data_IF_530003877579
#
_entry.id   IF_530003877579
#
_cell.length_a   1.000
_cell.length_b   1.000
_cell.length_c   1.000
_cell.angle_alpha   90.00
_cell.angle_beta   90.00
_cell.angle_gamma   90.00
#
_symmetry.space_group_name_H-M   'P 1'
#
loop_
_entity.id
_entity.type
_entity.pdbx_description
1 polymer ?
#
# COMPACT_ATOMS: atom_id res chain seq x y z
N UNK A 1 -34.40 12.79 -72.09
CA UNK A 1 -34.31 12.94 -70.65
C UNK A 1 -33.35 12.33 -70.01
N UNK A 2 -32.06 13.04 -69.94
CA UNK A 2 -30.84 13.03 -69.44
C UNK A 2 -30.97 12.42 -68.20
N UNK A 3 -30.16 11.43 -67.28
CA UNK A 3 -30.33 10.96 -65.93
C UNK A 3 -29.23 11.75 -65.47
N UNK A 4 -29.20 12.40 -63.86
CA UNK A 4 -28.93 13.82 -63.53
C UNK A 4 -28.17 12.79 -62.47
N UNK A 5 -26.95 12.76 -62.50
CA UNK A 5 -25.84 11.91 -61.52
C UNK A 5 -25.55 12.38 -60.26
N UNK A 6 -26.42 12.34 -59.25
CA UNK A 6 -26.34 12.68 -57.59
C UNK A 6 -24.95 12.46 -57.49
N UNK A 7 -24.27 13.75 -57.07
CA UNK A 7 -22.86 13.17 -56.25
C UNK A 7 -23.21 13.43 -55.22
N UNK A 8 -23.07 12.54 -54.17
CA UNK A 8 -23.09 12.25 -52.62
C UNK A 8 -21.46 12.57 -52.05
N UNK A 9 -20.95 13.92 -51.63
CA UNK A 9 -19.98 14.05 -51.05
C UNK A 9 -20.03 13.38 -49.59
N UNK A 10 -19.32 11.99 -49.26
CA UNK A 10 -19.16 11.41 -48.29
C UNK A 10 -18.17 12.64 -47.18
N UNK A 11 -18.74 13.08 -46.35
CA UNK A 11 -17.68 13.57 -45.28
C UNK A 11 -17.22 12.38 -44.65
N UNK A 12 -15.83 12.34 -45.06
CA UNK A 12 -14.92 11.36 -44.14
C UNK A 12 -14.65 12.52 -43.12
N UNK A 13 -15.34 12.07 -41.63
CA UNK A 13 -15.19 12.09 -40.31
C UNK A 13 -13.87 11.13 -40.06
N UNK A 14 -12.42 11.86 -40.01
CA UNK A 14 -11.23 11.39 -39.56
C UNK A 14 -11.72 11.21 -37.83
N UNK A 15 -11.75 10.21 -37.34
CA UNK A 15 -11.45 10.35 -36.06
C UNK A 15 -10.60 10.84 -35.35
N UNK A 16 -10.60 12.55 -34.60
CA UNK A 16 -9.15 12.84 -33.99
C UNK A 16 -9.07 12.02 -32.82
N UNK A 17 -7.74 11.30 -33.00
CA UNK A 17 -7.81 10.10 -31.73
C UNK A 17 -7.64 10.77 -30.28
N UNK A 18 -8.19 10.23 -29.46
CA UNK A 18 -8.63 10.79 -28.04
C UNK A 18 -7.41 10.26 -27.71
N UNK A 19 -5.78 10.42 -27.51
CA UNK A 19 -5.09 9.94 -26.99
C UNK A 19 -4.60 11.12 -25.59
N UNK A 20 -5.31 12.09 -25.58
CA UNK A 20 -4.98 12.91 -24.82
C UNK A 20 -5.60 13.16 -23.34
N UNK A 21 -6.88 12.48 -23.29
CA UNK A 21 -7.74 12.16 -22.31
C UNK A 21 -6.95 11.36 -21.16
N UNK A 22 -6.29 9.99 -21.55
CA UNK A 22 -5.64 9.13 -20.84
C UNK A 22 -4.77 9.55 -19.88
N UNK A 23 -3.71 10.45 -20.43
CA UNK A 23 -2.68 11.20 -19.33
C UNK A 23 -3.09 11.78 -18.36
N UNK A 24 -4.62 11.92 -18.07
CA UNK A 24 -4.83 12.74 -16.62
C UNK A 24 -5.33 11.38 -15.70
N UNK A 25 -4.61 11.55 -14.31
CA UNK A 25 -4.73 10.74 -13.59
C UNK A 25 -5.03 11.28 -12.15
N UNK A 26 -6.63 10.97 -11.89
CA UNK A 26 -7.16 11.56 -10.48
C UNK A 26 -6.92 11.08 -9.33
N UNK A 27 -6.06 9.56 -9.26
CA UNK A 27 -5.24 8.91 -8.26
C UNK A 27 -4.32 9.17 -7.99
N UNK A 28 -3.09 10.45 -8.74
CA UNK A 28 -1.95 10.98 -8.32
C UNK A 28 -2.32 11.50 -6.77
N UNK A 29 -1.19 11.64 -5.33
CA UNK A 29 -1.01 12.39 -4.60
C UNK A 29 -0.78 13.86 -4.83
N UNK A 30 -1.29 14.90 -4.44
CA UNK A 30 -1.69 16.26 -4.72
C UNK A 30 -1.54 16.60 -3.17
N UNK A 31 -0.85 17.65 -3.27
CA UNK A 31 -0.79 18.62 -2.11
C UNK A 31 -0.19 20.43 -1.81
N UNK A 32 -1.06 20.36 -1.06
CA UNK A 32 -0.07 21.67 -0.61
C UNK A 32 1.46 22.31 0.37
N UNK A 33 2.28 21.92 0.20
CA UNK A 33 2.95 21.62 1.02
C UNK A 33 3.45 23.63 1.50
N UNK A 34 4.04 23.60 3.03
CA UNK A 34 4.39 24.71 3.71
C UNK A 34 5.78 24.85 3.84
N UNK A 35 6.77 25.32 3.82
CA UNK A 35 8.41 25.05 4.47
C UNK A 35 8.72 25.33 5.27
N UNK A 36 9.60 25.28 6.16
CA UNK A 36 9.71 26.01 7.59
C UNK A 36 10.56 27.46 7.41
N UNK A 37 10.68 27.86 6.03
CA UNK A 37 11.46 28.95 5.03
C UNK A 37 9.64 30.36 4.98
N UNK A 38 8.82 29.25 5.09
CA UNK A 38 7.70 30.31 4.52
C UNK A 38 7.08 29.90 2.73
N UNK A 39 7.95 29.28 2.60
CA UNK A 39 7.97 28.98 1.04
C UNK A 39 6.38 27.96 0.84
N UNK A 40 5.62 27.97 -0.39
CA UNK A 40 4.71 27.33 -0.61
C UNK A 40 4.58 26.73 -2.14
N UNK A 41 4.53 25.32 -2.01
CA UNK A 41 4.70 24.63 -3.11
C UNK A 41 3.20 23.62 -3.00
N UNK A 42 2.62 24.18 -4.81
CA UNK A 42 0.82 22.93 -4.61
C UNK A 42 1.22 22.34 -5.88
N UNK A 43 0.88 21.25 -5.81
CA UNK A 43 1.81 20.34 -7.12
C UNK A 43 1.50 18.83 -6.66
N UNK A 44 1.88 17.44 -7.95
CA UNK A 44 1.81 16.15 -7.66
C UNK A 44 2.98 16.07 -6.84
N UNK A 45 2.79 15.13 -6.05
CA UNK A 45 3.57 14.36 -4.95
C UNK A 45 4.52 13.33 -5.00
N UNK A 46 5.40 12.48 -4.94
CA UNK A 46 6.36 11.59 -5.18
C UNK A 46 6.99 11.43 -3.42
N UNK A 47 6.30 10.99 -2.79
CA UNK A 47 7.19 10.49 -1.50
C UNK A 47 8.09 9.54 -1.38
N UNK A 48 9.15 9.57 -0.68
CA UNK A 48 10.54 8.52 -0.46
C UNK A 48 10.92 7.77 -1.42
N UNK A 49 10.27 7.85 -3.12
CA UNK A 49 11.05 7.79 -3.76
C UNK A 49 9.47 6.50 -4.46
N UNK A 50 9.05 5.94 -3.59
CA UNK A 50 7.61 4.84 -4.07
C UNK A 50 6.65 5.14 -3.71
N UNK A 51 6.26 5.99 -3.60
CA UNK A 51 4.79 6.73 -3.50
C UNK A 51 4.77 7.93 -3.82
N UNK A 52 3.49 7.85 -4.94
CA UNK A 52 2.83 8.90 -5.47
C UNK A 52 1.06 8.60 -6.21
N UNK A 53 0.40 8.21 -5.20
CA UNK A 53 -1.02 7.70 -4.99
C UNK A 53 -1.99 8.01 -3.85
N UNK A 54 -3.55 8.19 -4.16
CA UNK A 54 -4.26 8.26 -2.86
C UNK A 54 -4.18 6.71 -1.98
N UNK A 55 -4.35 5.44 -3.23
CA UNK A 55 -3.58 4.81 -2.65
C UNK A 55 -2.65 3.64 -1.73
N UNK A 56 -1.53 4.21 -2.34
CA UNK A 56 -0.50 3.69 -1.80
C UNK A 56 -0.32 4.35 0.06
N UNK A 57 0.33 3.43 0.79
CA UNK A 57 0.82 3.48 2.11
C UNK A 57 1.68 4.22 2.52
N UNK A 58 1.38 4.85 3.86
CA UNK A 58 2.30 5.54 4.71
C UNK A 58 2.54 5.04 5.76
N UNK A 59 3.39 4.17 5.63
CA UNK A 59 4.68 3.33 6.61
C UNK A 59 5.49 4.05 8.01
N UNK A 60 4.46 3.64 9.25
CA UNK A 60 5.32 4.53 10.28
C UNK A 60 5.19 3.25 11.49
N UNK A 61 5.68 3.62 12.89
CA UNK A 61 5.08 3.26 13.82
C UNK A 61 4.16 4.32 14.45
N UNK A 62 3.58 3.66 15.54
CA UNK A 62 1.74 4.13 15.86
C UNK A 62 2.39 3.26 17.66
N UNK A 63 1.86 4.96 18.22
CA UNK A 63 2.02 4.76 19.74
C UNK A 63 1.10 3.84 20.39
N UNK A 64 1.24 2.60 20.96
CA UNK A 64 0.07 1.98 21.34
C UNK A 64 -0.75 2.98 22.82
N UNK A 65 -1.85 2.99 22.90
CA UNK A 65 -2.16 3.66 23.66
C UNK A 65 -2.19 3.29 24.95
N UNK A 66 -1.90 3.76 26.46
CA UNK A 66 -2.07 3.28 27.32
C UNK A 66 -3.09 3.03 28.16
N UNK A 67 -4.36 2.95 27.47
CA UNK A 67 -5.78 2.50 27.67
C UNK A 67 -5.69 0.75 27.28
N UNK A 68 -4.64 0.20 25.82
CA UNK A 68 -4.58 -0.63 25.71
C UNK A 68 -3.96 -2.15 26.72
N UNK A 69 -3.04 -1.36 27.21
CA UNK A 69 -2.17 -1.87 28.51
C UNK A 69 -2.91 -2.08 29.74
N UNK A 70 -3.29 -1.27 30.14
CA UNK A 70 -4.45 -1.41 31.25
C UNK A 70 -5.66 -1.99 30.99
N UNK A 71 -6.21 -2.48 29.86
CA UNK A 71 -7.48 -3.52 29.61
C UNK A 71 -6.61 -4.93 29.58
N UNK A 72 -5.87 -4.56 28.49
CA UNK A 72 -4.95 -6.21 28.62
C UNK A 72 -4.84 -6.49 30.12
N UNK A 73 -4.54 -5.92 31.05
CA UNK A 73 -4.06 -6.11 32.59
C UNK A 73 -5.40 -6.48 33.45
N UNK A 74 -6.10 -5.45 33.02
CA UNK A 74 -7.46 -5.50 33.90
C UNK A 74 -8.30 -7.18 33.25
N UNK A 75 -8.24 -7.08 32.15
CA UNK A 75 -8.78 -8.70 31.56
C UNK A 75 -7.73 -9.72 32.00
N UNK A 76 -6.94 -9.72 32.30
CA UNK A 76 -5.67 -11.14 32.69
C UNK A 76 -5.23 -11.74 31.78
N UNK A 77 -4.65 -10.47 30.48
CA UNK A 77 -4.03 -10.74 29.50
C UNK A 77 -2.48 -11.03 30.06
N UNK A 78 -1.98 -12.15 29.94
CA UNK A 78 -0.37 -12.85 30.63
C UNK A 78 0.20 -12.61 28.95
N UNK A 79 1.32 -11.70 28.83
CA UNK A 79 2.28 -11.94 27.70
C UNK A 79 2.87 -13.26 28.18
N UNK A 80 2.58 -14.24 27.59
CA UNK A 80 3.46 -15.62 26.80
C UNK A 80 4.62 -15.13 26.61
N UNK A 81 5.87 -15.02 27.06
CA UNK A 81 6.53 -15.30 26.45
C UNK A 81 7.37 -16.01 25.06
N UNK A 82 6.60 -15.40 24.05
CA UNK A 82 7.11 -16.06 23.11
C UNK A 82 7.88 -14.82 21.96
N UNK A 83 8.97 -15.25 21.53
CA UNK A 83 9.76 -14.34 20.50
C UNK A 83 8.73 -14.12 19.49
N UNK A 84 8.80 -12.86 19.71
CA UNK A 84 8.49 -11.75 18.57
C UNK A 84 9.09 -12.12 16.63
N UNK A 85 8.49 -12.35 16.15
CA UNK A 85 8.91 -11.44 14.70
C UNK A 85 7.99 -10.78 13.72
N UNK A 86 8.00 -9.67 13.43
CA UNK A 86 7.38 -8.99 12.47
C UNK A 86 8.61 -8.66 11.40
N UNK A 87 8.68 -8.79 10.84
CA UNK A 87 8.99 -9.33 9.29
C UNK A 87 8.58 -8.18 8.38
N UNK A 88 8.07 -6.93 8.54
CA UNK A 88 7.63 -6.29 6.80
C UNK A 88 8.58 -5.54 5.85
N UNK A 89 8.23 -5.62 4.49
CA UNK A 89 8.76 -4.98 3.44
C UNK A 89 10.29 -5.39 3.79
N UNK A 90 11.00 -6.57 4.24
CA UNK A 90 12.94 -6.34 4.28
C UNK A 90 13.33 -5.46 5.32
N UNK A 91 12.61 -4.41 5.78
CA UNK A 91 13.42 -4.00 7.07
C UNK A 91 13.12 -5.17 8.67
N UNK A 92 13.66 -6.01 8.05
CA UNK A 92 13.59 -6.95 9.66
C UNK A 92 14.67 -6.20 10.93
N UNK A 93 13.37 -5.68 11.81
CA UNK A 93 14.01 -5.04 13.19
C UNK A 93 13.44 -6.23 14.22
N UNK A 94 14.82 -6.96 14.23
CA UNK A 94 14.74 -8.12 15.39
C UNK A 94 14.94 -6.79 16.36
N UNK A 95 13.91 -6.69 17.64
CA UNK A 95 14.57 -6.55 18.79
C UNK A 95 14.66 -7.69 19.45
N UNK A 96 15.53 -7.53 20.26
CA UNK A 96 16.03 -8.15 21.39
C UNK A 96 15.54 -7.63 22.20
N UNK A 97 14.30 -7.90 23.05
CA UNK A 97 13.80 -7.49 24.14
C UNK A 97 13.73 -8.68 25.08
N UNK A 98 14.82 -8.63 26.21
CA UNK A 98 14.72 -9.46 27.59
C UNK A 98 13.62 -8.54 28.00
N UNK A 99 12.66 -9.17 28.23
CA UNK A 99 11.27 -9.00 29.18
C UNK A 99 10.94 -7.63 29.46
N UNK A 100 10.07 -6.95 28.32
CA UNK A 100 9.30 -5.85 28.80
C UNK A 100 7.91 -5.77 27.56
N UNK A 101 6.89 -5.32 28.34
CA UNK A 101 5.35 -6.06 28.36
C UNK A 101 4.80 -5.76 26.87
N UNK A 102 3.37 -5.43 26.62
CA UNK A 102 3.18 -4.61 25.22
C UNK A 102 4.02 -3.35 25.43
N UNK A 103 4.46 -3.30 24.10
CA UNK A 103 5.71 -1.97 23.64
C UNK A 103 5.14 -1.45 23.38
N UNK A 104 5.60 -0.11 23.61
CA UNK A 104 5.46 1.48 23.32
C UNK A 104 4.41 1.75 22.10
N UNK A 105 4.80 1.10 20.99
CA UNK A 105 4.89 1.45 19.35
C UNK A 105 4.02 -0.09 18.98
N UNK A 106 3.61 0.30 17.75
CA UNK A 106 3.57 -1.05 16.73
C UNK A 106 3.73 -0.31 15.79
N UNK A 107 4.23 -1.07 14.56
CA UNK A 107 4.07 -0.67 13.25
C UNK A 107 2.89 -0.94 12.98
N UNK A 108 2.60 0.10 11.69
CA UNK A 108 1.02 0.67 11.06
C UNK A 108 1.40 1.24 9.97
N UNK A 109 0.67 0.76 8.76
CA UNK A 109 0.24 1.67 7.46
C UNK A 109 -1.00 2.65 7.54
N UNK A 110 -1.07 3.38 6.90
CA UNK A 110 -2.03 4.02 6.51
C UNK A 110 -2.23 4.67 5.06
N UNK A 111 -3.14 4.65 3.98
CA UNK A 111 -3.11 4.96 2.77
C UNK A 111 -3.47 6.47 2.85
N UNK A 112 -2.23 7.42 1.58
CA UNK A 112 -2.17 8.50 1.85
C UNK A 112 -3.67 9.54 1.67
N UNK A 113 -4.84 8.28 1.38
CA UNK A 113 -5.75 9.41 0.80
C UNK A 113 -6.93 9.47 2.10
N UNK A 114 -6.97 8.81 2.96
CA UNK A 114 -7.05 9.18 4.37
C UNK A 114 -6.75 10.36 5.42
N UNK A 115 -5.73 10.82 4.70
CA UNK A 115 -5.51 11.75 5.29
C UNK A 115 -5.35 13.37 4.86
N UNK A 116 -6.05 14.24 5.27
CA UNK A 116 -6.41 15.62 5.50
C UNK A 116 -4.85 16.36 5.40
N UNK A 117 -4.22 16.46 6.61
CA UNK A 117 -3.00 17.02 6.78
C UNK A 117 -1.70 16.10 7.47
N UNK A 118 -0.96 16.61 7.15
CA UNK A 118 0.45 16.11 8.00
C UNK A 118 1.21 17.46 8.39
N UNK A 119 1.54 17.30 9.65
CA UNK A 119 2.84 17.96 10.27
C UNK A 119 4.10 17.36 10.77
N UNK A 120 4.92 17.84 10.46
CA UNK A 120 6.42 16.93 11.08
C UNK A 120 6.56 17.40 12.22
N UNK A 121 6.99 16.88 13.23
CA UNK A 121 7.12 16.94 14.52
C UNK A 121 8.45 16.55 15.10
N UNK A 122 9.76 17.65 15.26
CA UNK A 122 11.42 17.52 14.78
C UNK A 122 11.70 16.39 14.02
N UNK A 123 12.51 15.43 14.43
CA UNK A 123 13.31 14.91 12.88
C UNK A 123 12.92 13.49 13.10
N UNK A 124 11.53 12.75 13.63
CA UNK A 124 11.42 11.38 13.54
C UNK A 124 9.48 11.96 13.79
N UNK A 125 8.42 12.21 13.78
CA UNK A 125 7.68 11.82 14.12
C UNK A 125 6.32 12.83 13.65
N UNK A 126 5.45 12.53 13.35
CA UNK A 126 4.48 13.46 12.15
C UNK A 126 3.17 13.07 13.40
N UNK A 127 2.58 14.88 13.28
CA UNK A 127 0.83 14.57 13.88
C UNK A 127 0.52 14.44 12.32
N UNK A 128 -0.62 13.40 12.49
CA UNK A 128 -1.29 13.41 10.92
C UNK A 128 -3.02 13.34 11.32
N UNK A 129 -3.97 14.35 10.40
CA UNK A 129 -5.04 14.42 10.91
C UNK A 129 -5.66 13.72 9.24
N UNK A 130 -6.54 13.01 9.91
CA UNK A 130 -8.24 11.97 8.77
C UNK A 130 -8.87 13.08 8.41
N UNK A 131 -9.43 12.60 7.36
CA UNK A 131 -10.28 12.90 7.26
C UNK A 131 -11.64 13.02 7.80
N UNK A 132 -11.34 11.86 8.84
CA UNK A 132 -12.90 11.53 10.08
C UNK A 132 -12.49 12.60 10.38
N UNK A 133 -11.41 13.80 10.65
CA UNK A 133 -11.10 14.27 12.24
C UNK A 133 -10.21 13.80 13.15
N UNK A 134 -10.29 12.60 12.87
CA UNK A 134 -8.77 12.06 13.93
C UNK A 134 -7.73 12.43 13.83
N UNK A 135 -7.33 12.58 14.86
CA UNK A 135 -5.69 13.26 14.55
C UNK A 135 -4.63 11.93 15.67
N UNK A 136 -3.54 11.82 14.55
CA UNK A 136 -2.83 10.79 15.06
C UNK A 136 -1.43 11.25 14.97
N UNK A 137 -0.65 10.79 16.16
CA UNK A 137 1.16 10.97 16.01
C UNK A 137 1.47 9.42 15.29
N UNK A 138 2.73 9.86 14.78
CA UNK A 138 3.35 8.56 14.16
C UNK A 138 4.64 8.83 14.71
N UNK A 139 5.54 7.84 14.99
CA UNK A 139 7.22 8.07 15.37
C UNK A 139 7.63 7.19 13.76
N UNK A 140 8.65 7.61 13.49
CA UNK A 140 9.49 6.50 12.81
C UNK A 140 9.10 5.84 12.03
N UNK A 141 9.63 4.86 11.52
CA UNK A 141 8.77 3.81 10.27
C UNK A 141 9.51 4.23 8.88
N UNK A 142 9.70 3.72 7.65
CA UNK A 142 10.37 4.27 6.41
C UNK A 142 9.97 5.68 6.20
N UNK A 143 8.52 6.12 6.37
CA UNK A 143 7.96 7.03 5.41
C UNK A 143 8.11 8.38 6.39
N UNK A 144 8.46 8.20 7.53
CA UNK A 144 8.68 9.34 8.63
C UNK A 144 9.92 9.98 9.06
N UNK A 145 10.14 10.78 9.05
CA UNK A 145 11.50 11.29 9.77
C UNK A 145 12.45 11.53 8.76
N UNK A 146 13.53 11.67 8.91
CA UNK A 146 15.08 11.71 8.19
C UNK A 146 15.19 10.59 7.69
N UNK A 147 14.61 9.30 7.54
CA UNK A 147 14.70 8.39 6.70
C UNK A 147 14.06 8.53 5.20
N UNK A 148 12.68 9.55 5.27
CA UNK A 148 12.46 9.80 3.84
C UNK A 148 13.83 10.65 3.00
N UNK A 149 13.94 9.69 1.82
CA UNK A 149 14.91 10.20 0.64
C UNK A 149 13.93 11.04 -0.22
N UNK A 150 13.35 12.16 0.35
CA UNK A 150 13.01 13.25 -0.70
C UNK A 150 11.51 13.14 -0.52
N UNK A 151 10.68 14.61 -0.40
CA UNK A 151 9.94 14.41 -0.67
C UNK A 151 9.72 15.66 -2.11
N UNK A 152 8.94 15.22 -3.53
CA UNK A 152 9.61 15.92 -4.60
C UNK A 152 8.05 16.27 -4.94
N UNK A 153 7.64 17.55 -5.52
CA UNK A 153 6.79 18.30 -5.74
C UNK A 153 6.96 18.07 -7.23
N UNK A 154 6.06 17.83 -8.01
CA UNK A 154 5.77 18.63 -9.48
C UNK A 154 4.52 19.73 -9.39
N UNK A 155 4.85 20.92 -10.05
CA UNK A 155 4.16 21.94 -9.84
C UNK A 155 3.49 22.05 -11.14
N UNK A 156 2.03 21.85 -11.96
CA UNK A 156 1.33 21.77 -13.03
C UNK A 156 1.87 22.65 -14.00
N UNK A 157 1.77 23.82 -13.67
CA UNK A 157 2.55 24.58 -14.70
C UNK A 157 3.91 25.25 -14.31
N UNK A 158 4.61 24.81 -13.61
CA UNK A 158 5.94 25.12 -12.99
C UNK A 158 6.82 24.19 -13.08
N UNK A 159 8.02 24.31 -11.88
CA UNK A 159 9.58 23.21 -12.22
C UNK A 159 8.54 22.17 -11.17
N UNK A 160 10.30 21.12 -10.78
CA UNK A 160 9.62 20.19 -10.04
C UNK A 160 10.83 20.69 -8.54
N UNK A 161 10.55 20.56 -7.14
CA UNK A 161 11.18 20.94 -6.59
C UNK A 161 11.41 19.61 -5.29
N UNK A 162 12.13 19.18 -4.68
CA UNK A 162 12.52 18.11 -3.99
C UNK A 162 12.76 18.67 -2.39
N UNK A 163 12.22 18.56 -1.81
CA UNK A 163 12.63 18.87 -0.16
C UNK A 163 13.00 17.63 0.80
N UNK A 164 13.49 17.89 1.60
CA UNK A 164 13.78 17.49 2.96
C UNK A 164 12.61 17.17 3.88
N UNK A 165 12.86 16.20 4.35
CA UNK A 165 11.52 15.99 5.85
C UNK A 165 11.32 17.42 6.71
N UNK A 166 12.72 18.06 6.80
CA UNK A 166 13.45 19.23 7.80
C UNK A 166 13.12 20.41 7.15
N UNK A 167 12.65 20.71 5.80
CA UNK A 167 12.63 21.79 5.10
C UNK A 167 10.57 21.94 5.54
N UNK A 168 10.26 20.33 5.50
CA UNK A 168 8.23 20.75 5.32
C UNK A 168 8.49 21.65 6.82
N UNK A 169 7.18 21.80 7.00
CA UNK A 169 6.20 22.74 8.08
C UNK A 169 4.61 21.92 8.22
N UNK A 170 4.53 21.98 6.84
CA UNK A 170 3.29 20.98 6.95
C UNK A 170 2.38 20.48 5.54
N UNK A 171 1.63 19.74 5.71
CA UNK A 171 1.11 19.87 4.26
C UNK A 171 -0.23 19.30 4.35
N UNK A 172 -0.75 20.06 3.42
CA UNK A 172 -2.46 20.00 3.67
C UNK A 172 -2.52 19.03 2.07
N UNK A 173 -3.32 17.86 2.10
CA UNK A 173 -3.68 17.03 1.32
C UNK A 173 -5.04 17.12 0.17
N UNK A 174 -4.61 17.38 -0.67
CA UNK A 174 -6.11 17.86 -1.42
C UNK A 174 -5.99 17.51 -2.64
N UNK A 175 -7.28 17.32 -3.40
CA UNK A 175 -7.30 16.72 -4.42
C UNK A 175 -6.96 17.40 -5.47
N UNK A 176 -6.41 16.74 -6.80
CA UNK A 176 -5.65 17.27 -7.87
C UNK A 176 -6.14 17.89 -9.09
N UNK A 177 -5.57 18.31 -10.02
CA UNK A 177 -6.10 19.04 -10.83
C UNK A 177 -5.93 18.09 -12.04
N UNK A 178 -7.34 18.09 -12.50
CA UNK A 178 -7.13 17.14 -14.10
C UNK A 178 -6.45 17.50 -15.08
N UNK A 179 -5.25 17.47 -14.57
CA UNK A 179 -4.04 18.02 -15.47
C UNK A 179 -2.99 16.60 -16.01
N UNK A 180 -2.52 16.39 -16.98
CA UNK A 180 -1.23 15.83 -16.78
C UNK A 180 0.11 16.15 -16.47
N UNK A 181 0.44 14.84 -15.55
CA UNK A 181 2.03 14.79 -15.00
C UNK A 181 3.12 14.80 -15.92
N UNK A 182 4.51 15.33 -15.45
CA UNK A 182 5.52 14.83 -16.64
C UNK A 182 6.27 13.68 -16.04
N UNK A 183 6.06 13.24 -15.30
CA UNK A 183 6.39 11.82 -14.56
C UNK A 183 6.26 10.91 -15.54
N UNK A 184 4.48 11.29 -16.27
CA UNK A 184 4.09 10.12 -17.37
C UNK A 184 2.96 9.36 -15.74
N UNK A 185 2.12 8.39 -17.06
CA UNK A 185 1.22 7.55 -16.58
C UNK A 185 2.08 6.78 -14.85
N UNK A 186 1.20 5.86 -13.61
CA UNK A 186 1.78 5.02 -13.19
C UNK A 186 2.15 3.45 -13.55
N UNK A 187 2.64 3.01 -13.03
CA UNK A 187 2.75 1.86 -13.54
C UNK A 187 1.68 1.12 -13.13
N UNK A 188 0.82 -0.03 -14.25
CA UNK A 188 -0.10 -0.90 -13.79
C UNK A 188 -0.10 -1.98 -14.68
N UNK A 189 -0.37 -3.46 -13.78
CA UNK A 189 -0.07 -4.49 -14.54
C UNK A 189 -0.68 -5.62 -13.41
N UNK A 190 -0.55 -6.64 -14.39
CA UNK A 190 -0.77 -8.25 -13.82
C UNK A 190 0.44 -8.80 -13.33
N UNK A 191 0.98 -9.39 -12.17
CA UNK A 191 2.24 -9.81 -11.53
C UNK A 191 1.60 -11.16 -11.58
N UNK A 192 2.38 -12.39 -12.17
CA UNK A 192 1.98 -13.75 -11.72
C UNK A 192 3.18 -13.95 -11.02
N UNK A 193 2.93 -15.02 -9.90
CA UNK A 193 4.41 -15.63 -9.01
C UNK A 193 4.38 -17.17 -9.65
N UNK A 194 5.54 -17.63 -9.36
CA UNK A 194 5.99 -18.60 -9.83
C UNK A 194 5.40 -20.16 -9.15
N UNK A 195 4.41 -20.01 -8.27
CA UNK A 195 3.36 -21.04 -7.92
C UNK A 195 1.99 -20.51 -8.60
N UNK A 196 1.79 -19.63 -9.13
CA UNK A 196 0.80 -19.21 -10.18
C UNK A 196 -0.23 -18.25 -9.65
N UNK A 197 0.12 -17.85 -8.28
CA UNK A 197 -1.04 -16.80 -7.68
C UNK A 197 -0.51 -15.42 -8.77
N UNK A 198 -1.68 -14.56 -9.15
CA UNK A 198 -1.98 -13.27 -10.25
C UNK A 198 -1.76 -11.96 -9.01
N UNK A 199 -1.56 -10.90 -9.25
CA UNK A 199 -1.82 -10.07 -8.47
C UNK A 199 -1.64 -8.85 -9.09
N UNK A 200 -2.81 -7.93 -9.02
CA UNK A 200 -3.34 -6.61 -10.93
C UNK A 200 -3.43 -5.65 -9.58
N UNK A 201 -2.85 -4.71 -9.97
CA UNK A 201 -2.63 -2.91 -9.22
C UNK A 201 -1.65 -2.33 -10.09
N UNK A 202 -1.63 -1.47 -9.24
CA UNK A 202 -0.49 0.00 -9.33
C UNK A 202 1.20 -0.80 -9.15
N UNK A 203 2.27 -0.94 -10.22
CA UNK A 203 3.09 -1.76 -10.02
C UNK A 203 4.34 -0.52 -9.45
N UNK A 204 5.25 -0.83 -8.25
CA UNK A 204 6.45 -0.10 -8.15
C UNK A 204 7.20 -1.46 -8.69
N UNK A 205 8.07 -0.82 -9.05
CA UNK A 205 9.30 -1.76 -9.68
C UNK A 205 10.56 -1.61 -8.67
N UNK A 206 11.43 -2.86 -8.13
CA UNK A 206 12.46 -2.20 -7.22
C UNK A 206 12.17 -1.51 -6.25
N UNK A 207 11.09 -1.28 -5.76
CA UNK A 207 11.05 -0.80 -5.04
C UNK A 207 11.17 1.12 -5.24
N UNK A 208 11.32 1.52 -6.33
CA UNK A 208 11.74 2.46 -6.85
C UNK A 208 11.30 3.27 -8.60
N UNK A 209 10.95 2.43 -9.02
CA UNK A 209 9.92 2.69 -10.42
C UNK A 209 8.81 2.62 -10.45
N UNK A 210 8.07 3.70 -10.39
CA UNK A 210 6.45 4.13 -11.00
C UNK A 210 5.70 3.96 -11.96
N UNK A 211 6.73 4.97 -12.60
CA UNK A 211 5.84 6.08 -13.33
C UNK A 211 6.80 4.95 -15.20
N UNK A 212 5.62 5.79 -15.92
CA UNK A 212 5.78 5.56 -17.70
C UNK A 212 7.51 5.88 -17.88
N UNK A 213 7.60 6.92 -17.33
CA UNK A 213 9.18 7.58 -17.83
C UNK A 213 10.54 7.52 -16.92
N UNK A 214 10.02 6.78 -16.11
CA UNK A 214 10.77 5.53 -15.46
C UNK A 214 12.09 4.79 -16.20
N UNK A 215 12.90 4.69 -15.61
CA UNK A 215 13.86 3.53 -16.63
C UNK A 215 13.91 2.09 -15.83
N UNK A 216 14.30 1.42 -16.96
CA UNK A 216 14.67 -0.18 -16.50
C UNK A 216 16.36 -0.31 -16.85
N UNK A 217 16.86 0.01 -16.01
CA UNK A 217 18.48 -0.58 -15.95
C UNK A 217 18.82 -1.99 -16.38
N UNK A 218 19.93 -2.23 -16.63
CA UNK A 218 20.58 -3.66 -16.90
C UNK A 218 21.88 -3.40 -18.15
N UNK A 219 22.13 -4.66 -18.09
CA UNK A 219 23.28 -5.35 -19.13
C UNK A 219 23.17 -6.28 -20.83
N UNK A 220 23.08 -5.39 -21.79
CA UNK A 220 23.49 -7.14 -22.85
C UNK A 220 24.55 -6.62 -23.77
N UNK A 221 25.19 -7.92 -23.68
CA UNK A 221 26.11 -8.22 -23.82
C UNK A 221 27.78 -7.61 -23.77
N UNK A 222 27.39 -7.17 -22.24
CA UNK A 222 29.08 -6.55 -22.18
C UNK A 222 28.76 -4.60 -22.44
N UNK A 223 27.34 -4.56 -22.39
CA UNK A 223 26.72 -3.24 -22.66
C UNK A 223 25.78 -2.51 -21.73
N UNK A 224 25.81 -1.51 -21.41
CA UNK A 224 24.80 -0.95 -20.17
C UNK A 224 23.48 -0.17 -21.34
N UNK A 225 22.21 -0.83 -20.87
CA UNK A 225 20.88 -0.52 -21.60
C UNK A 225 19.75 -0.02 -20.41
N UNK A 226 19.65 1.07 -20.94
CA UNK A 226 18.20 2.20 -20.10
C UNK A 226 17.14 1.63 -21.10
N UNK A 227 15.88 0.76 -20.70
CA UNK A 227 14.91 1.33 -21.33
C UNK A 227 13.85 2.12 -20.64
N UNK A 228 12.87 3.09 -20.99
CA UNK A 228 11.91 3.69 -20.43
C UNK A 228 10.31 2.58 -20.29
N UNK A 229 10.14 2.57 -19.26
CA UNK A 229 9.10 1.45 -19.07
C UNK A 229 7.34 1.95 -19.90
N UNK A 230 7.54 2.83 -20.46
CA UNK A 230 6.70 3.33 -21.45
C UNK A 230 6.92 2.45 -22.87
N UNK A 231 7.67 1.26 -22.83
CA UNK A 231 8.15 0.43 -24.55
C UNK A 231 7.79 -0.40 -23.79
N UNK A 232 8.14 -0.90 -22.18
CA UNK A 232 7.53 -2.42 -21.71
C UNK A 232 6.69 -2.53 -21.92
N UNK A 233 6.01 -4.14 -22.58
CA UNK A 233 4.75 -4.57 -22.40
C UNK A 233 5.26 -5.62 -21.30
N UNK A 234 5.99 -6.21 -20.96
CA UNK A 234 6.35 -6.86 -19.86
C UNK A 234 7.73 -7.11 -18.96
N UNK A 235 7.62 -7.75 -18.25
CA UNK A 235 9.37 -8.58 -17.88
C UNK A 235 8.77 -9.66 -17.20
N UNK A 236 9.65 -10.90 -17.81
CA UNK A 236 9.72 -11.92 -17.29
C UNK A 236 11.13 -12.50 -16.35
N UNK A 237 11.36 -13.20 -15.46
CA UNK A 237 11.76 -13.89 -14.41
C UNK A 237 12.74 -14.60 -15.56
N UNK A 238 14.02 -14.40 -15.71
CA UNK A 238 15.02 -15.13 -16.40
C UNK A 238 15.85 -16.39 -15.73
N UNK A 239 16.48 -15.96 -14.80
CA UNK A 239 17.24 -16.63 -13.79
C UNK A 239 16.85 -15.57 -12.68
N UNK A 240 17.77 -16.28 -11.64
CA UNK A 240 17.59 -15.58 -10.51
C UNK A 240 18.37 -14.05 -10.44
N UNK A 241 19.58 -13.75 -11.71
CA UNK A 241 20.21 -12.69 -11.75
C UNK A 241 19.76 -11.97 -13.26
N UNK A 242 19.07 -12.82 -13.75
CA UNK A 242 18.48 -11.81 -15.19
C UNK A 242 17.08 -11.61 -15.75
N UNK A 243 16.92 -10.83 -16.02
CA UNK A 243 15.09 -10.85 -16.55
C UNK A 243 15.23 -10.47 -18.00
N UNK A 244 13.83 -11.25 -18.58
CA UNK A 244 13.92 -11.29 -20.13
C UNK A 244 12.68 -9.99 -20.19
N UNK A 245 13.09 -9.20 -21.12
CA UNK A 245 11.99 -7.69 -21.05
C UNK A 245 11.61 -7.41 -22.54
N UNK A 246 10.19 -8.04 -22.64
CA UNK A 246 9.00 -7.79 -23.87
C UNK A 246 8.66 -6.31 -24.02
N UNK A 247 9.16 -5.95 -24.85
CA UNK A 247 8.78 -4.68 -25.67
C UNK A 247 7.53 -4.51 -26.33
N UNK A 248 6.98 -3.04 -26.65
CA UNK A 248 5.55 -3.03 -27.26
C UNK A 248 5.58 -3.37 -28.50
N UNK A 249 7.19 -3.40 -29.35
CA UNK A 249 6.83 -3.85 -30.30
C UNK A 249 7.09 -4.94 -30.68
N UNK A 250 7.14 -5.95 -29.75
CA UNK A 250 7.38 -7.31 -29.63
C UNK A 250 8.35 -7.76 -29.85
N UNK A 251 9.39 -7.11 -29.59
CA UNK A 251 10.75 -7.50 -29.57
C UNK A 251 11.37 -7.80 -27.87
N UNK A 252 12.33 -8.45 -27.58
CA UNK A 252 12.49 -8.77 -26.33
C UNK A 252 14.24 -9.01 -26.22
N UNK A 253 14.50 -8.73 -25.31
CA UNK A 253 16.02 -9.04 -24.91
C UNK A 253 16.16 -9.66 -23.36
N UNK A 254 17.49 -10.33 -22.85
CA UNK A 254 18.16 -10.39 -21.78
C UNK A 254 18.63 -9.30 -21.43
N UNK A 255 17.92 -8.97 -19.68
CA UNK A 255 19.18 -8.00 -19.01
C UNK A 255 19.67 -8.46 -17.75
N UNK A 256 20.32 -8.23 -17.49
CA UNK A 256 21.05 -8.92 -16.27
C UNK A 256 22.25 -7.55 -15.81
N UNK A 257 22.85 -7.93 -14.31
CA UNK A 257 23.72 -7.20 -13.89
C UNK A 257 22.60 -5.68 -13.27
N UNK A 258 22.18 -5.17 -12.94
CA UNK A 258 21.34 -4.45 -12.37
C UNK A 258 20.43 -5.06 -11.03
N UNK A 259 20.36 -4.05 -10.17
CA UNK A 259 19.29 -4.51 -9.50
C UNK A 259 18.11 -4.59 -9.85
N UNK A 260 17.47 -3.93 -11.09
CA UNK A 260 16.16 -4.02 -11.49
C UNK A 260 15.79 -5.52 -12.26
N UNK A 261 16.81 -5.80 -12.28
CA UNK A 261 16.61 -7.31 -13.13
C UNK A 261 17.39 -8.35 -12.53
N UNK A 262 18.14 -8.66 -10.98
CA UNK A 262 19.02 -9.53 -10.67
C UNK A 262 18.13 -9.73 -9.20
N UNK A 263 18.91 -10.56 -8.14
CA UNK A 263 18.35 -10.56 -7.19
C UNK A 263 18.91 -9.46 -6.01
N UNK A 264 19.39 -8.64 -6.36
CA UNK A 264 19.50 -7.34 -5.62
C UNK A 264 17.90 -6.50 -5.37
N UNK A 265 17.44 -7.03 -6.81
CA UNK A 265 15.88 -6.50 -6.66
C UNK A 265 15.36 -6.35 -5.41
N UNK A 266 14.90 -4.95 -5.07
CA UNK A 266 14.26 -4.62 -3.28
C UNK A 266 13.07 -5.30 -3.21
N UNK A 267 12.14 -6.31 -4.22
CA UNK A 267 10.87 -6.81 -4.81
C UNK A 267 10.32 -5.97 -5.81
N UNK A 268 9.13 -6.28 -5.61
CA UNK A 268 7.94 -5.93 -6.66
C UNK A 268 6.41 -5.68 -5.89
N UNK A 269 6.49 -4.38 -5.29
CA UNK A 269 5.24 -4.10 -5.00
C UNK A 269 3.78 -4.28 -5.84
N UNK A 270 3.00 -4.79 -5.77
CA UNK A 270 1.48 -4.37 -6.22
C UNK A 270 0.46 -3.58 -5.70
N UNK A 271 0.37 -2.19 -5.61
CA UNK A 271 -0.55 -1.61 -4.80
C UNK A 271 -2.32 -1.75 -5.57
N UNK A 272 -3.04 -2.67 -5.03
CA UNK A 272 -4.19 -3.06 -5.07
C UNK A 272 -5.35 -1.69 -4.56
N UNK A 273 -5.77 -0.71 -5.71
CA UNK A 273 -6.65 0.25 -5.00
C UNK A 273 -7.72 -0.51 -4.50
N UNK A 274 -8.24 -1.81 -3.98
CA UNK A 274 -9.25 -2.20 -3.23
C UNK A 274 -9.29 -2.86 -2.22
N UNK A 275 -7.85 -3.11 -1.58
CA UNK A 275 -7.69 -3.68 -0.34
C UNK A 275 -6.48 -3.36 0.17
N UNK A 276 -5.39 -2.94 -0.31
CA UNK A 276 -3.83 -2.53 0.26
C UNK A 276 -2.82 -3.08 -0.63
N UNK A 277 -1.78 -3.64 -0.24
CA UNK A 277 -0.81 -3.87 -0.99
C UNK A 277 -0.16 -5.11 -1.03
N UNK A 278 0.59 -5.66 -2.10
CA UNK A 278 1.22 -7.35 -2.26
C UNK A 278 2.65 -6.77 -2.64
N UNK A 279 3.50 -7.32 -1.90
CA UNK A 279 4.89 -7.45 -1.44
C UNK A 279 5.37 -8.95 -2.62
N UNK A 280 5.98 -8.50 -3.57
CA UNK A 280 6.28 -9.93 -3.99
C UNK A 280 7.73 -10.06 -4.42
N UNK A 281 8.50 -11.06 -3.22
CA UNK A 281 9.92 -11.30 -3.42
C UNK A 281 10.60 -11.77 -4.81
N UNK A 282 12.05 -10.94 -5.65
CA UNK A 282 11.79 -11.35 -6.54
C UNK A 282 12.41 -12.91 -6.84
N UNK A 283 12.74 -13.91 -5.92
CA UNK A 283 12.94 -14.95 -6.48
C UNK A 283 11.42 -15.84 -6.45
N UNK A 284 10.28 -15.11 -6.06
CA UNK A 284 9.19 -15.37 -6.31
C UNK A 284 7.91 -15.17 -7.35
N UNK A 285 8.54 -13.74 -7.82
CA UNK A 285 8.05 -13.81 -9.92
C UNK A 285 8.68 -14.25 -10.74
N UNK A 286 7.38 -14.88 -11.42
CA UNK A 286 7.23 -15.37 -12.66
C UNK A 286 7.59 -14.24 -14.09
N UNK A 287 6.33 -13.16 -13.81
CA UNK A 287 6.57 -11.95 -14.69
C UNK A 287 5.15 -10.94 -14.04
N UNK A 288 5.91 -9.71 -14.93
CA UNK A 288 4.44 -8.93 -14.91
C UNK A 288 4.28 -8.31 -16.71
N UNK A 289 2.76 -8.59 -16.74
CA UNK A 289 2.55 -7.64 -17.57
C UNK A 289 1.90 -6.78 -17.88
N UNK A 290 2.45 -5.09 -18.45
CA UNK A 290 2.04 -4.27 -18.05
C UNK A 290 0.72 -3.43 -18.84
N UNK A 291 -0.19 -2.76 -18.70
CA UNK A 291 -1.75 -2.34 -18.71
C UNK A 291 -1.88 -1.07 -18.59
N UNK A 292 -2.64 -0.15 -18.88
CA UNK A 292 -3.53 0.75 -18.61
C UNK A 292 -4.52 0.38 -17.40
N UNK A 293 -4.26 1.41 -16.58
CA UNK A 293 -5.30 1.18 -14.78
C UNK A 293 -6.65 1.79 -15.75
N UNK A 294 -7.53 0.57 -15.03
CA UNK A 294 -8.81 0.61 -15.35
C UNK A 294 -9.74 0.86 -14.24
N UNK A 295 -8.96 1.51 -13.03
CA UNK A 295 -9.17 1.89 -11.06
C UNK A 295 -8.36 2.96 -10.68
N UNK A 296 -8.89 4.20 -10.92
CA UNK A 296 -8.18 5.56 -10.51
C UNK A 296 -8.95 5.99 -9.36
N UNK A 297 -8.48 6.05 -8.23
CA UNK A 297 -9.24 6.50 -6.81
C UNK A 297 -8.99 7.36 -6.83
N UNK A 298 -9.77 8.52 -6.59
CA UNK A 298 -9.35 9.95 -6.62
C UNK A 298 -9.49 10.37 -5.32
N UNK A 299 -8.56 11.66 -4.44
CA UNK A 299 -8.74 11.66 -2.85
C UNK A 299 -9.63 11.52 -2.02
N UNK A 300 -11.43 11.87 -3.34
CA UNK A 300 -12.98 11.41 -2.45
C UNK A 300 -13.00 10.14 -2.36
N UNK A 301 -12.27 9.03 -2.88
CA UNK A 301 -13.23 7.97 -2.37
C UNK A 301 -12.47 7.25 -1.20
N UNK A 302 -11.91 7.84 -0.36
CA UNK A 302 -10.95 7.70 1.17
C UNK A 302 -12.11 8.68 2.07
N UNK A 303 -12.42 8.04 3.04
CA UNK A 303 -13.39 8.74 4.40
C UNK A 303 -12.58 9.11 5.31
N UNK A 304 -10.99 8.39 5.84
CA UNK A 304 -10.85 9.02 7.01
C UNK A 304 -10.96 7.54 7.86
N UNK A 305 -11.27 6.97 7.82
CA UNK A 305 -11.59 5.54 8.73
C UNK A 305 -12.64 5.78 9.75
N UNK A 306 -12.96 4.65 10.43
CA UNK A 306 -14.05 4.44 11.43
C UNK A 306 -13.68 3.40 12.46
N UNK A 307 -14.30 3.73 13.44
CA UNK A 307 -13.79 2.27 14.66
C UNK A 307 -14.39 0.77 13.41
N UNK A 308 -13.91 -0.28 13.88
CA UNK A 308 -14.41 -1.66 13.25
C UNK A 308 -14.88 -1.92 14.41
N UNK A 309 -16.48 -2.59 13.36
CA UNK A 309 -17.22 -3.42 14.15
C UNK A 309 -17.63 -4.43 13.34
N UNK A 310 -18.05 -4.94 14.00
CA UNK A 310 -18.50 -6.77 14.15
C UNK A 310 -18.51 -7.53 14.89
N UNK A 311 -18.77 -8.50 14.73
CA UNK A 311 -19.49 -9.81 15.95
C UNK A 311 -17.99 -11.31 15.52
N UNK A 312 -17.38 -11.17 16.80
CA UNK A 312 -16.41 -12.12 17.12
C UNK A 312 -17.34 -13.40 17.73
N UNK A 313 -16.51 -14.58 17.15
CA UNK A 313 -17.03 -15.43 17.74
C UNK A 313 -15.51 -16.43 18.36
N UNK A 314 -16.08 -16.93 19.44
CA UNK A 314 -15.17 -17.33 19.79
C UNK A 314 -15.58 -18.87 19.80
N UNK A 315 -14.21 -19.77 19.88
CA UNK A 315 -14.23 -21.63 19.97
C UNK A 315 -15.06 -21.88 21.42
N UNK A 316 -16.25 -22.67 21.14
CA UNK A 316 -17.13 -23.00 22.01
C UNK A 316 -18.42 -22.16 21.98
N UNK A 317 -18.80 -21.57 20.76
CA UNK A 317 -20.30 -21.02 20.63
C UNK A 317 -20.87 -19.58 20.90
N UNK A 318 -19.80 -18.86 21.72
CA UNK A 318 -20.00 -17.59 22.21
C UNK A 318 -19.55 -16.94 21.32
N UNK A 319 -20.41 -15.61 21.34
CA UNK A 319 -20.29 -14.46 20.50
C UNK A 319 -20.62 -12.97 21.10
N UNK A 320 -19.87 -12.25 20.58
CA UNK A 320 -19.66 -10.68 20.95
C UNK A 320 -19.86 -9.49 20.20
N UNK A 321 -20.79 -9.22 19.88
CA UNK A 321 -20.99 -7.91 19.01
C UNK A 321 -20.39 -6.48 19.16
N UNK A 322 -20.11 -5.69 18.50
CA UNK A 322 -18.79 -4.14 19.35
C UNK A 322 -18.50 -3.94 18.34
N UNK A 323 -17.91 -2.85 18.92
CA UNK A 323 -16.63 -2.09 18.19
C UNK A 323 -15.55 -3.12 18.65
N UNK A 324 -14.51 -3.25 17.74
CA UNK A 324 -13.74 -4.45 17.92
C UNK A 324 -11.64 -3.79 17.95
N UNK A 325 -11.32 -3.78 18.59
CA UNK A 325 -10.28 -3.66 18.83
C UNK A 325 -9.22 -5.05 17.86
N UNK A 326 -8.07 -5.13 17.26
CA UNK A 326 -7.61 -6.35 16.84
C UNK A 326 -6.74 -5.99 17.21
N UNK A 327 -5.49 -7.78 17.77
CA UNK A 327 -4.09 -7.18 18.59
C UNK A 327 -3.61 -6.44 19.62
N UNK A 328 -4.69 -6.18 19.94
CA UNK A 328 -4.72 -5.11 21.19
C UNK A 328 -4.07 -3.72 20.37
N UNK A 329 -4.12 -3.08 18.90
CA UNK A 329 -3.36 -2.26 18.50
C UNK A 329 -4.33 -1.24 17.38
N UNK A 330 -4.91 -2.78 16.93
CA UNK A 330 -5.96 -1.62 15.47
C UNK A 330 -7.30 -1.74 15.83
N UNK A 331 -7.64 -0.71 15.75
CA UNK A 331 -9.20 -0.17 16.53
C UNK A 331 -9.77 0.70 15.30
N UNK A 332 -9.62 1.05 13.63
CA UNK A 332 -9.81 1.66 12.85
C UNK A 332 -10.01 0.87 11.16
N UNK A 333 -10.73 1.03 10.62
CA UNK A 333 -10.93 0.74 9.25
C UNK A 333 -10.16 1.00 8.20
N UNK A 334 -9.16 1.92 8.60
CA UNK A 334 -8.08 2.79 7.93
C UNK A 334 -6.70 1.71 8.41
N UNK A 335 -6.52 1.04 9.39
CA UNK A 335 -5.41 0.00 9.80
C UNK A 335 -5.35 -0.87 8.79
N UNK A 336 -4.09 -1.54 8.62
CA UNK A 336 -3.70 -2.80 7.90
C UNK A 336 -3.77 -4.52 8.97
N UNK A 337 -4.53 -5.30 8.41
CA UNK A 337 -3.79 -6.54 8.82
C UNK A 337 -2.83 -6.85 8.06
N UNK A 338 -2.02 -7.55 8.45
CA UNK A 338 -0.56 -7.54 7.78
C UNK A 338 -0.52 -9.32 8.54
N UNK A 339 0.06 -9.86 6.87
CA UNK A 339 -0.25 -11.77 6.30
C UNK A 339 0.99 -11.98 5.46
N UNK A 340 1.47 -13.06 5.47
CA UNK A 340 1.98 -13.69 4.42
C UNK A 340 1.27 -14.95 3.59
N UNK A 341 1.54 -15.10 2.29
CA UNK A 341 1.40 -16.34 2.00
C UNK A 341 2.18 -17.24 1.92
N UNK A 342 2.30 -18.21 1.41
CA UNK A 342 3.35 -19.40 0.89
C UNK A 342 4.29 -18.96 -0.48
N UNK A 343 5.79 -18.87 -0.51
CA UNK A 343 6.43 -18.62 -1.51
C UNK A 343 6.39 -17.34 -1.44
N UNK A 344 6.47 -16.43 -0.25
CA UNK A 344 7.73 -15.14 -0.39
C UNK A 344 6.43 -13.84 -0.71
N UNK A 345 5.64 -13.78 -0.20
CA UNK A 345 4.59 -12.84 -0.97
C UNK A 345 3.28 -12.28 0.49
N UNK A 346 4.10 -11.23 1.07
CA UNK A 346 3.35 -10.04 1.92
C UNK A 346 2.55 -9.23 1.35
N UNK A 347 1.01 -9.16 2.42
CA UNK A 347 -0.10 -8.51 2.09
C UNK A 347 -0.11 -7.59 3.22
N UNK A 348 -0.72 -6.08 3.60
CA UNK A 348 -1.20 -5.90 4.25
C UNK A 348 -2.43 -5.09 3.53
N UNK A 349 -3.58 -5.87 4.30
CA UNK A 349 -5.16 -5.68 3.68
C UNK A 349 -5.50 -4.84 4.85
N UNK A 350 -6.14 -3.30 4.38
CA UNK A 350 -6.97 -2.57 5.24
C UNK A 350 -8.03 -3.04 5.50
N UNK A 351 -8.29 -2.70 6.98
CA UNK A 351 -9.75 -3.55 7.65
C UNK A 351 -11.13 -3.06 6.98
N UNK A 352 -11.19 -1.79 6.53
CA UNK A 352 -12.40 -1.25 5.51
C UNK A 352 -12.81 -2.53 4.50
N UNK A 353 -11.64 -2.87 3.85
CA UNK A 353 -11.45 -3.91 2.97
C UNK A 353 -12.08 -5.34 3.38
N UNK A 354 -12.09 -5.79 4.18
CA UNK A 354 -12.46 -7.02 5.28
C UNK A 354 -13.54 -7.46 5.25
N UNK A 355 -13.79 -8.82 4.89
CA UNK A 355 -15.53 -8.95 5.25
C UNK A 355 -15.66 -10.25 6.40
N UNK A 356 -14.27 -10.69 6.60
CA UNK A 356 -14.62 -11.91 7.73
C UNK A 356 -12.86 -12.17 7.41
N UNK A 357 -12.33 -12.24 9.16
CA UNK A 357 -11.12 -13.33 8.92
C UNK A 357 -12.04 -14.48 10.19
N UNK A 358 -11.47 -15.88 9.94
CA UNK A 358 -10.88 -17.00 10.24
C UNK A 358 -9.93 -17.91 10.20
N UNK A 359 -10.19 -18.56 11.95
CA UNK A 359 -9.03 -19.34 11.93
C UNK A 359 -9.29 -20.67 11.13
N UNK A 360 -8.19 -20.94 10.58
CA UNK A 360 -8.19 -22.37 9.88
C UNK A 360 -7.61 -23.17 10.00
N UNK A 361 -5.95 -22.74 10.47
CA UNK A 361 -4.95 -23.74 11.43
C UNK A 361 -4.48 -23.06 12.25
N UNK A 362 -3.36 -24.16 12.63
CA UNK A 362 -2.04 -23.20 13.53
C UNK A 362 -1.70 -22.11 13.16
N UNK A 363 -1.37 -20.90 12.79
CA UNK A 363 -1.09 -19.97 12.45
C UNK A 363 -1.36 -19.38 11.54
N UNK A 364 -2.40 -20.18 11.15
CA UNK A 364 -3.12 -19.55 9.63
C UNK A 364 -4.43 -18.80 9.60
N UNK A 365 -4.77 -18.06 8.98
CA UNK A 365 -6.10 -17.48 9.24
C UNK A 365 -6.48 -16.91 7.99
N UNK A 366 -7.80 -17.65 7.16
CA UNK A 366 -8.30 -16.98 6.54
C UNK A 366 -8.96 -15.72 6.02
N UNK A 367 -8.76 -15.15 5.87
CA UNK A 367 -9.08 -13.64 5.14
C UNK A 367 -9.93 -13.58 4.01
N UNK A 368 -11.33 -12.91 4.36
CA UNK A 368 -11.87 -12.68 3.04
C UNK A 368 -12.62 -11.24 2.84
N UNK A 369 -12.40 -10.94 1.79
CA UNK A 369 -12.34 -9.74 1.92
C UNK A 369 -13.63 -9.10 1.17
N UNK A 370 -14.46 -7.85 0.50
CA UNK A 370 -15.51 -7.60 0.90
C UNK A 370 -15.66 -8.12 -0.97
N UNK A 371 -14.92 -7.66 -1.71
CA UNK A 371 -15.02 -8.34 -3.14
C UNK A 371 -15.40 -9.65 -3.60
N UNK A 372 -15.13 -10.62 -2.44
CA UNK A 372 -15.51 -11.74 -2.94
C UNK A 372 -13.55 -12.40 -2.61
N UNK A 373 -12.50 -11.82 -2.59
CA UNK A 373 -11.47 -12.69 -2.51
C UNK A 373 -11.25 -13.43 -1.49
N UNK A 374 -10.25 -13.84 -1.19
CA UNK A 374 -9.63 -14.51 0.09
C UNK A 374 -8.56 -15.11 -0.18
N UNK A 375 -7.58 -14.79 1.18
CA UNK A 375 -6.46 -15.46 1.38
C UNK A 375 -6.10 -15.86 2.59
N UNK A 376 -5.31 -17.48 2.71
CA UNK A 376 -5.17 -18.11 3.79
C UNK A 376 -3.50 -17.35 3.91
N UNK A 377 -3.52 -16.48 5.19
CA UNK A 377 -2.46 -15.63 5.18
C UNK A 377 -1.86 -16.31 6.80
N UNK A 378 -0.30 -16.25 6.81
CA UNK A 378 0.05 -16.96 7.81
C UNK A 378 1.10 -15.70 8.42
N UNK A 379 2.22 -16.50 9.22
CA UNK A 379 3.25 -15.67 9.60
C UNK A 379 3.35 -14.07 10.03
N UNK A 380 2.26 -13.83 10.88
CA UNK A 380 2.22 -12.70 11.27
C UNK A 380 1.53 -12.73 12.60
N UNK A 381 1.34 -11.42 13.20
CA UNK A 381 0.95 -11.42 14.75
C UNK A 381 -0.61 -11.08 14.74
N UNK A 382 -0.84 -10.60 13.60
CA UNK A 382 -2.58 -10.02 12.80
C UNK A 382 -3.40 -11.80 12.95
N UNK A 383 -2.51 -12.64 12.24
CA UNK A 383 -3.38 -13.52 11.55
C UNK A 383 -2.45 -15.12 12.54
N UNK A 384 -1.66 -15.19 13.06
CA UNK A 384 -0.99 -16.09 13.96
C UNK A 384 -0.62 -16.56 15.53
N UNK A 385 -0.23 -16.99 15.66
CA UNK A 385 0.10 -17.28 17.29
C UNK A 385 0.24 -16.03 18.56
N UNK A 386 0.90 -14.94 17.68
CA UNK A 386 1.21 -13.60 18.15
C UNK A 386 0.18 -12.88 18.21
N UNK A 387 -0.74 -13.23 18.26
CA UNK A 387 -1.92 -12.02 18.43
C UNK A 387 -2.34 -12.06 20.00
N UNK A 388 -2.16 -11.20 19.99
CA UNK A 388 -2.63 -10.45 21.54
C UNK A 388 -4.41 -10.29 21.97
N UNK A 389 -4.91 -11.29 21.25
CA UNK A 389 -6.20 -11.46 21.79
C UNK A 389 -7.49 -10.12 20.63
N UNK A 390 -8.62 -10.69 20.84
CA UNK A 390 -9.32 -9.61 20.00
C UNK A 390 -10.47 -9.26 21.21
N UNK A 391 -10.58 -7.75 20.92
CA UNK A 391 -11.23 -7.18 22.10
C UNK A 391 -12.75 -6.62 21.59
N UNK A 392 -13.42 -6.63 22.17
CA UNK A 392 -14.71 -6.48 21.59
C UNK A 392 -15.31 -5.39 22.52
N UNK A 393 -15.72 -4.24 22.64
CA UNK A 393 -16.81 -3.06 23.66
C UNK A 393 -17.70 -3.62 22.87
N UNK A 394 -19.05 -4.04 23.65
CA UNK A 394 -19.88 -4.37 23.37
C UNK A 394 -20.88 -2.87 23.85
N UNK A 395 -22.64 -3.21 23.06
CA UNK A 395 -23.15 -1.69 23.29
C UNK A 395 -24.02 -1.08 24.87
N UNK A 396 -23.47 -2.28 25.67
CA UNK A 396 -23.96 -1.38 27.41
C UNK A 396 -22.25 -1.27 27.75
N UNK A 397 -21.12 -1.27 26.98
CA UNK A 397 -20.09 -0.42 27.42
C UNK A 397 -18.88 -1.39 28.23
N UNK A 398 -19.25 -2.69 28.18
CA UNK A 398 -18.45 -4.00 28.30
C UNK A 398 -17.26 -4.30 27.84
N UNK A 399 -16.19 -4.28 28.10
CA UNK A 399 -15.48 -4.94 26.92
C UNK A 399 -14.77 -6.13 27.51
N UNK A 400 -14.88 -7.38 26.22
CA UNK A 400 -14.26 -8.34 26.70
C UNK A 400 -13.10 -8.49 26.07
N UNK A 401 -12.26 -9.40 26.29
CA UNK A 401 -11.07 -10.10 25.62
C UNK A 401 -11.28 -11.80 25.07
N UNK A 402 -11.48 -11.71 23.85
CA UNK A 402 -11.38 -13.00 22.80
C UNK A 402 -10.05 -13.96 23.25
N UNK A 403 -9.39 -14.15 23.83
CA UNK A 403 -8.10 -14.97 23.69
C UNK A 403 -7.93 -15.20 22.46
N UNK A 404 -6.98 -15.12 21.64
CA UNK A 404 -6.61 -15.59 20.38
C UNK A 404 -7.02 -17.20 20.12
N UNK A 405 -6.45 -18.37 21.37
CA UNK A 405 -6.56 -19.49 21.44
C UNK A 405 -8.19 -20.04 21.19
N UNK A 406 -8.70 -19.03 21.98
CA UNK A 406 -10.39 -19.28 21.69
C UNK A 406 -11.23 -18.80 20.61
N UNK A 407 -10.42 -17.87 19.75
CA UNK A 407 -10.57 -17.13 18.64
C UNK A 407 -11.04 -17.97 17.69
N UNK A 408 -12.12 -18.29 16.79
CA UNK A 408 -12.42 -18.75 15.78
C UNK A 408 -12.59 -17.66 14.50
N UNK A 409 -13.65 -16.90 14.70
CA UNK A 409 -13.90 -16.38 13.51
C UNK A 409 -14.49 -14.91 13.86
N UNK A 410 -14.14 -13.57 12.86
CA UNK A 410 -15.17 -12.13 13.10
C UNK A 410 -15.38 -12.27 12.20
N UNK A 411 -17.07 -11.58 11.71
CA UNK A 411 -17.68 -10.73 10.86
C UNK A 411 -17.61 -9.29 11.10
N UNK A 412 -17.01 -8.38 10.02
CA UNK A 412 -16.91 -7.03 9.88
C UNK A 412 -18.13 -6.28 9.07
N UNK A 413 -18.45 -5.61 9.96
CA UNK A 413 -19.51 -4.29 9.61
C UNK A 413 -19.21 -3.26 9.18
N UNK A 414 -19.45 -2.38 8.51
CA UNK A 414 -19.16 -1.21 7.94
C UNK A 414 -20.70 0.15 8.56
#
# INVERSE_FOLDING_TARGET
MKPSILAVVGLLLLPVGGAAQDDVDPSRLYGRIVTTDGTVYEGFIRWDGNEAGWFDILHADKPIPERNRRDAERLGWEPEARERRIEIFGIGISWDEEGEGIGGSAQSGIRFGHISSLEPVGSGRARVVLKSGEELEFDGGGDIGSSVDGIVVEEPRGGQVELDWRDVRSIDFIGGPAVASRWGRRLWGTLETRDGAEFTGYIVWDMDELFTTDVLDGEERGRDREIPFDRIRGIERYSSSAARVRLDDGSATVLRGSNDVNDENRDILVADPTFGEVRVEWDELERVEFSTAPIRPEFGAFDGGRRIRGTVYARGGESHAGAIRWDNDEEFTWEMLDGRLPGGVDLDIEFGSIASVERVGEGISRVTLRDGRTFELGESNDVGEGNRGIYVERLDGELVLIPWDRFERVELEI
#
